data_IF_332525691450
#
_entry.id   IF_332525691450
#
_cell.length_a   1.000
_cell.length_b   1.000
_cell.length_c   1.000
_cell.angle_alpha   90.00
_cell.angle_beta   90.00
_cell.angle_gamma   90.00
#
_symmetry.space_group_name_H-M   'P 1'
#
loop_
_entity.id
_entity.type
_entity.pdbx_description
1 polymer ?
#
# COMPACT_ATOMS: atom_id res chain seq x y z
N UNK A 1 -17.37 -3.24 1.94
CA UNK A 1 -16.84 -2.26 1.87
C UNK A 1 -16.77 -1.60 0.07
N UNK A 2 -16.65 -0.12 0.57
CA UNK A 2 -16.85 0.39 -1.39
C UNK A 2 -15.27 0.18 -1.89
N UNK A 3 -15.87 -1.41 -3.00
CA UNK A 3 -14.59 -1.02 -4.20
C UNK A 3 -14.33 0.05 -4.66
N UNK A 4 -13.27 0.27 -4.80
CA UNK A 4 -12.79 1.88 -5.75
C UNK A 4 -10.78 1.67 -5.43
N UNK A 5 -10.99 2.29 -6.59
CA UNK A 5 -9.41 3.25 -6.39
C UNK A 5 -9.22 4.21 -5.48
N UNK A 6 -7.92 4.07 -4.81
CA UNK A 6 -7.78 5.48 -3.88
C UNK A 6 -7.46 6.42 -4.39
N UNK A 7 -8.15 7.64 -4.09
CA UNK A 7 -7.53 8.56 -4.70
C UNK A 7 -6.52 9.42 -4.05
N UNK A 8 -6.18 9.70 -3.09
CA UNK A 8 -5.03 9.79 -1.72
C UNK A 8 -4.76 8.29 -1.27
N UNK A 9 -3.21 8.56 -0.48
CA UNK A 9 -2.41 7.06 -0.62
C UNK A 9 -3.59 6.60 1.26
N UNK A 10 -3.65 5.58 1.93
CA UNK A 10 -4.25 5.30 2.49
C UNK A 10 -3.42 3.95 3.32
N UNK A 11 -3.74 4.82 4.98
CA UNK A 11 -2.82 3.95 5.68
C UNK A 11 -3.86 3.07 6.32
N UNK A 12 -3.65 1.52 6.54
CA UNK A 12 -4.09 0.65 7.37
C UNK A 12 -3.27 0.04 8.83
N UNK A 13 -4.44 0.84 9.51
CA UNK A 13 -4.05 0.13 10.71
C UNK A 13 -4.28 -1.02 11.55
N UNK A 14 -3.77 -1.22 12.21
CA UNK A 14 -5.05 -2.94 13.42
C UNK A 14 -5.79 -2.23 14.78
N UNK A 15 -6.52 -2.61 15.20
CA UNK A 15 -7.07 -2.18 16.61
C UNK A 15 -5.92 -1.55 17.42
N UNK A 16 -4.91 -2.21 17.63
CA UNK A 16 -3.81 -1.88 18.56
C UNK A 16 -3.08 -0.56 17.96
N UNK A 17 -3.63 0.51 16.64
CA UNK A 17 -3.21 0.96 16.27
C UNK A 17 -1.60 1.07 15.51
N UNK A 18 -1.05 -0.18 15.65
CA UNK A 18 0.00 -0.70 14.54
C UNK A 18 -0.87 -0.97 13.21
N UNK A 19 0.92 -0.27 12.35
CA UNK A 19 0.77 -0.33 11.13
C UNK A 19 0.75 -1.48 10.73
N UNK A 20 -0.64 -1.91 9.64
CA UNK A 20 -0.44 -3.23 9.11
C UNK A 20 -0.27 -2.50 7.40
N UNK A 21 -0.28 -1.77 6.56
CA UNK A 21 0.65 -1.52 5.52
C UNK A 21 0.02 -0.16 4.72
N UNK A 22 0.81 0.30 4.02
CA UNK A 22 0.32 1.98 3.08
C UNK A 22 0.61 1.47 1.83
N UNK A 23 -1.00 2.00 1.16
CA UNK A 23 -1.38 1.59 0.50
C UNK A 23 -1.11 2.91 -0.55
N UNK A 24 -0.57 2.73 -1.89
CA UNK A 24 -0.32 3.92 -2.13
C UNK A 24 -1.82 4.55 -3.20
N UNK A 25 -1.54 6.17 -3.56
CA UNK A 25 -2.52 6.18 -4.44
C UNK A 25 -2.69 5.48 -5.86
N UNK A 26 -3.81 5.63 -6.50
CA UNK A 26 -4.55 4.62 -7.49
C UNK A 26 -4.47 3.65 -6.81
N UNK A 27 -4.08 3.04 -5.35
CA UNK A 27 -4.24 1.91 -5.94
C UNK A 27 -5.75 0.81 -5.72
N UNK A 28 -6.11 -0.05 -6.15
CA UNK A 28 -7.37 -0.32 -6.41
C UNK A 28 -7.74 -0.93 -5.43
N UNK A 29 -7.99 -0.87 -4.50
CA UNK A 29 -8.85 -1.03 -3.10
C UNK A 29 -10.14 -1.98 -2.34
N UNK A 30 -10.64 -3.29 -2.67
CA UNK A 30 -11.69 -3.85 -2.88
C UNK A 30 -11.47 -5.15 -1.47
N UNK A 31 -12.92 -5.60 -1.08
CA UNK A 31 -12.79 -6.25 -0.10
C UNK A 31 -11.95 -8.20 0.07
N UNK A 32 -11.96 -8.26 -1.01
CA UNK A 32 -10.77 -9.51 -1.27
C UNK A 32 -9.27 -9.23 -1.09
N UNK A 33 -8.86 -8.13 -1.60
CA UNK A 33 -7.69 -6.99 -1.18
C UNK A 33 -7.22 -7.10 0.14
N UNK A 34 -8.35 -6.46 0.85
CA UNK A 34 -8.80 -6.40 2.08
C UNK A 34 -8.20 -8.19 2.79
N UNK A 35 -9.23 -9.01 2.56
CA UNK A 35 -8.69 -9.86 3.25
C UNK A 35 -7.37 -10.96 2.68
N UNK A 36 -6.85 -10.49 1.83
CA UNK A 36 -5.50 -10.98 1.64
C UNK A 36 -4.50 -10.18 1.98
N UNK A 37 -4.77 -9.01 2.39
CA UNK A 37 -3.65 -8.00 3.51
C UNK A 37 -3.77 -8.57 4.92
N UNK A 38 -4.99 -8.55 5.25
CA UNK A 38 -4.86 -9.49 6.42
C UNK A 38 -4.37 -10.57 6.64
N UNK A 39 -4.71 -11.62 5.87
CA UNK A 39 -4.09 -12.89 5.71
C UNK A 39 -2.44 -13.31 5.55
N UNK A 40 -1.97 -12.14 5.00
CA UNK A 40 -0.48 -11.87 4.83
C UNK A 40 0.03 -11.29 6.40
N UNK A 41 -0.68 -10.01 6.47
CA UNK A 41 -0.50 -9.76 8.22
C UNK A 41 -0.55 -10.31 9.25
N UNK A 42 -1.47 -11.28 9.65
CA UNK A 42 -1.88 -12.43 10.25
C UNK A 42 -0.12 -13.62 9.81
N UNK A 43 -0.26 -14.04 8.68
CA UNK A 43 0.69 -14.61 8.71
C UNK A 43 2.21 -14.71 8.81
N UNK A 44 2.63 -13.16 8.65
CA UNK A 44 3.86 -12.41 9.13
C UNK A 44 4.10 -11.89 10.44
N UNK A 45 2.59 -11.85 11.42
CA UNK A 45 2.01 -11.34 12.15
C UNK A 45 3.51 -10.06 12.59
N UNK A 46 3.73 -9.13 11.37
CA UNK A 46 4.29 -7.96 11.72
C UNK A 46 3.98 -7.15 10.51
N UNK A 47 3.93 -5.62 10.16
CA UNK A 47 3.56 -4.65 9.30
C UNK A 47 3.97 -4.90 7.77
N UNK A 48 3.25 -4.89 7.27
CA UNK A 48 3.56 -5.69 5.50
C UNK A 48 4.29 -4.10 4.72
N UNK A 49 5.39 -4.42 4.37
CA UNK A 49 6.45 -3.49 3.68
C UNK A 49 5.77 -3.50 2.26
N UNK A 50 6.33 -2.52 1.82
CA UNK A 50 6.10 -2.03 0.04
C UNK A 50 6.22 -3.86 -0.19
N UNK A 51 7.61 -4.26 -0.19
CA UNK A 51 8.24 -5.51 -0.45
C UNK A 51 6.71 -6.52 -0.51
N UNK A 52 6.25 -6.90 1.00
CA UNK A 52 5.37 -7.78 0.99
C UNK A 52 3.77 -7.42 0.31
N UNK A 53 3.53 -6.13 -0.02
CA UNK A 53 2.61 -5.47 -0.99
C UNK A 53 2.88 -6.16 -2.47
N UNK A 54 4.53 -5.75 -2.54
CA UNK A 54 4.51 -6.05 -3.78
C UNK A 54 4.40 -7.49 -4.69
N UNK A 55 4.99 -8.65 -3.40
CA UNK A 55 4.96 -10.06 -3.81
C UNK A 55 2.94 -10.03 -3.43
N UNK A 56 2.18 -9.22 -2.77
CA UNK A 56 1.07 -9.81 -2.95
C UNK A 56 0.48 -9.20 -4.24
N UNK A 57 0.93 -8.31 -4.15
CA UNK A 57 -0.15 -7.66 -5.44
C UNK A 57 0.92 -7.40 -6.86
N UNK A 58 1.78 -8.41 -7.69
CA UNK A 58 2.41 -8.51 -8.69
C UNK A 58 1.78 -8.00 -10.06
N UNK A 59 0.50 -7.62 -9.97
CA UNK A 59 -0.27 -7.33 -11.02
C UNK A 59 -0.96 -5.94 -11.03
N UNK A 60 0.06 -5.37 -9.78
CA UNK A 60 -1.03 -4.07 -9.23
C UNK A 60 0.42 -2.98 -9.96
N UNK A 61 0.20 -2.31 -10.84
CA UNK A 61 1.09 -1.27 -11.40
C UNK A 61 1.35 -0.12 -10.32
N UNK A 62 0.34 0.09 -9.78
CA UNK A 62 0.51 1.20 -8.40
C UNK A 62 1.47 0.54 -7.55
N UNK A 63 1.58 -0.53 -7.12
CA UNK A 63 2.28 -1.23 -5.82
C UNK A 63 3.85 -1.21 -6.17
N UNK A 64 4.35 -1.85 -7.71
CA UNK A 64 5.12 -2.05 -8.43
C UNK A 64 6.14 -0.69 -8.62
N UNK A 65 5.24 -0.01 -9.04
CA UNK A 65 5.57 1.56 -9.49
C UNK A 65 5.01 1.97 -8.64
N UNK A 66 5.00 2.53 -7.33
CA UNK A 66 4.53 3.29 -6.53
C UNK A 66 5.02 4.67 -7.30
N UNK A 67 3.65 5.46 -7.44
CA UNK A 67 4.23 7.03 -8.07
C UNK A 67 5.00 7.52 -6.67
N UNK A 68 6.05 7.36 -6.90
CA UNK A 68 7.35 8.66 -6.29
C UNK A 68 6.46 9.42 -6.57
N UNK A 69 5.68 10.80 -5.75
CA UNK A 69 6.16 11.66 -5.43
C UNK A 69 7.32 12.33 -5.28
N UNK A 70 8.08 12.41 -6.29
CA UNK A 70 9.01 13.44 -6.64
C UNK A 70 8.52 14.65 -6.74
N UNK A 71 8.00 14.87 -5.09
CA UNK A 71 8.27 16.41 -4.81
C UNK A 71 9.31 16.97 -5.31
N UNK A 72 9.48 17.49 -6.30
CA UNK A 72 10.22 18.04 -7.11
C UNK A 72 11.41 18.85 -6.39
N UNK A 73 12.18 18.62 -6.37
CA UNK A 73 13.61 19.20 -6.23
C UNK A 73 14.29 18.91 -4.62
N UNK A 74 14.73 17.88 -4.81
CA UNK A 74 16.43 17.65 -4.44
C UNK A 74 17.51 17.80 -4.83
N UNK A 75 17.85 18.93 -5.70
CA UNK A 75 19.27 19.16 -5.81
C UNK A 75 19.36 19.25 -7.52
N UNK A 76 19.39 20.50 -7.87
CA UNK A 76 19.68 20.85 -9.38
C UNK A 76 19.14 22.45 -9.35
N UNK A 77 20.16 23.31 -8.70
CA UNK A 77 20.79 24.61 -8.83
C UNK A 77 21.92 24.66 -8.84
N UNK A 78 22.81 24.49 -9.84
CA UNK A 78 23.63 25.21 -10.59
C UNK A 78 25.31 25.13 -9.73
#
# INVERSE_FOLDING_TARGET
>A
MAAGKLTEPKIITDFQQKLVCLLPTGFYFDDKRWDMIWARFEEKGDTLSMADLKELFPDEETVQNPAIDNGETFGKCK
#
